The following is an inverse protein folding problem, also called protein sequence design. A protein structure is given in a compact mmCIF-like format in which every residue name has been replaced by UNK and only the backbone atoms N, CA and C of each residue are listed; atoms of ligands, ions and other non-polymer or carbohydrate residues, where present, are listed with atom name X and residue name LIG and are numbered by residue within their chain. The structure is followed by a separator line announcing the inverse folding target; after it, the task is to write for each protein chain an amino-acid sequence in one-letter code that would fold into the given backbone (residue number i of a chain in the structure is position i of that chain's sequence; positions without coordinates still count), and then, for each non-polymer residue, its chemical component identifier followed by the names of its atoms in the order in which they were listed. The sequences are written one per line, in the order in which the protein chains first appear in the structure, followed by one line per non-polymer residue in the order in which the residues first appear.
data_IF_370622388140
#
_entry.id   IF_370622388140
#
_cell.length_a   1.000
_cell.length_b   1.000
_cell.length_c   1.000
_cell.angle_alpha   90.00
_cell.angle_beta   90.00
_cell.angle_gamma   90.00
#
_symmetry.space_group_name_H-M   'P 1'
#
loop_
_entity.id
_entity.type
_entity.pdbx_description
1 polymer ?
#
# COMPACT_ATOMS: atom_id res chain seq x y z
N UNK A 1 -19.07 -0.21 -10.29
CA UNK A 1 -17.40 -0.01 -10.15
C UNK A 1 -17.36 -0.28 -8.66
N UNK A 2 -16.43 -1.60 -8.36
CA UNK A 2 -16.59 -1.93 -7.20
C UNK A 2 -15.42 -0.59 -6.43
N UNK A 3 -15.69 0.67 -5.50
CA UNK A 3 -15.46 1.77 -4.35
C UNK A 3 -13.79 0.94 -3.79
N UNK A 4 -12.68 1.06 -4.41
CA UNK A 4 -11.23 0.87 -3.74
C UNK A 4 -11.45 1.98 -2.59
N UNK A 5 -12.20 1.92 -1.66
CA UNK A 5 -12.18 2.55 -0.18
C UNK A 5 -10.33 2.62 -0.04
N UNK A 6 -10.11 3.55 0.01
CA UNK A 6 -8.50 4.08 0.52
C UNK A 6 -9.01 4.69 2.15
N UNK A 7 -8.20 3.29 3.16
CA UNK A 7 -8.20 3.92 4.66
C UNK A 7 -6.88 4.95 4.57
N UNK A 8 -7.04 5.95 5.04
CA UNK A 8 -6.39 6.55 5.51
C UNK A 8 -5.74 6.62 7.08
N UNK A 9 -4.66 6.40 7.56
CA UNK A 9 -4.00 6.41 8.17
C UNK A 9 -2.88 6.94 9.13
N UNK A 10 -2.75 6.84 10.49
CA UNK A 10 -1.14 8.31 11.17
C UNK A 10 -0.03 7.23 10.89
N UNK A 11 1.08 7.01 9.99
CA UNK A 11 2.31 6.30 10.44
C UNK A 11 3.20 6.75 11.35
N UNK A 12 3.39 6.55 12.63
CA UNK A 12 4.95 6.61 12.87
C UNK A 12 6.27 6.22 12.96
N UNK A 13 7.38 6.98 12.17
CA UNK A 13 8.45 6.36 11.46
C UNK A 13 9.39 7.61 12.03
N UNK A 14 10.47 7.12 12.21
CA UNK A 14 11.71 7.84 12.53
C UNK A 14 12.38 8.58 11.55
N UNK A 15 12.78 9.97 11.32
CA UNK A 15 13.19 10.59 10.20
C UNK A 15 14.21 10.28 9.70
N UNK A 16 15.08 9.39 10.39
CA UNK A 16 16.22 8.94 9.00
C UNK A 16 15.46 7.88 8.51
N UNK A 17 14.69 6.54 8.69
CA UNK A 17 14.04 5.98 7.94
C UNK A 17 12.88 6.58 6.82
N UNK A 18 12.32 7.90 7.62
CA UNK A 18 11.91 8.95 6.64
C UNK A 18 12.24 9.59 5.09
N UNK A 19 13.74 10.07 5.74
CA UNK A 19 14.60 10.63 4.72
C UNK A 19 15.15 9.64 3.78
N UNK A 20 15.44 8.30 4.46
CA UNK A 20 16.05 7.28 3.25
C UNK A 20 14.71 6.57 2.46
N UNK A 21 13.68 6.22 2.68
CA UNK A 21 12.36 6.32 1.74
C UNK A 21 11.93 7.18 1.04
N UNK A 22 12.37 8.51 0.85
CA UNK A 22 11.84 9.72 0.15
C UNK A 22 13.15 9.64 -0.76
N UNK A 23 14.30 9.19 -0.36
CA UNK A 23 15.62 9.33 -1.45
C UNK A 23 15.26 8.32 -2.06
N UNK A 24 15.32 7.24 -1.90
CA UNK A 24 14.87 6.07 -2.60
C UNK A 24 13.50 6.67 -3.54
N UNK A 25 12.58 6.73 -2.86
CA UNK A 25 11.57 7.47 -4.27
C UNK A 25 11.65 8.42 -5.50
N UNK A 26 12.63 9.42 -4.99
CA UNK A 26 12.81 10.37 -5.86
C UNK A 26 13.80 9.89 -6.64
N UNK A 27 14.79 8.85 -6.77
CA UNK A 27 15.73 7.57 -7.90
C UNK A 27 14.55 7.24 -8.51
N UNK A 28 13.63 6.87 -7.93
CA UNK A 28 12.82 6.21 -8.96
C UNK A 28 11.56 6.64 -9.56
N UNK A 29 11.91 7.64 -9.77
CA UNK A 29 10.64 9.35 -9.88
C UNK A 29 9.29 8.71 -9.71
N UNK A 30 9.52 8.53 -8.13
CA UNK A 30 7.95 8.14 -7.33
C UNK A 30 7.78 8.96 -6.51
N UNK A 31 6.36 9.08 -5.71
CA UNK A 31 6.13 9.88 -4.58
C UNK A 31 6.61 9.18 -3.51
N UNK A 32 6.44 9.55 -2.68
CA UNK A 32 6.65 9.12 -0.89
C UNK A 32 5.39 8.05 -0.60
N UNK A 33 4.28 8.72 -0.75
CA UNK A 33 3.18 8.10 -1.07
C UNK A 33 2.93 6.36 -1.87
N UNK A 34 3.48 6.57 -2.93
CA UNK A 34 3.56 5.70 -3.91
C UNK A 34 4.79 4.70 -3.44
N UNK A 35 6.15 5.38 -3.27
CA UNK A 35 7.05 4.34 -2.49
C UNK A 35 6.51 3.71 -1.20
N UNK A 36 5.78 3.84 -0.37
CA UNK A 36 5.35 3.73 0.83
C UNK A 36 4.69 2.05 0.41
N UNK A 37 3.61 2.59 -0.50
CA UNK A 37 2.94 1.44 -0.96
C UNK A 37 3.47 0.59 -1.81
N UNK A 38 3.89 0.28 -2.76
CA UNK A 38 4.77 -0.36 -2.90
C UNK A 38 6.03 -1.55 -1.98
N UNK A 39 6.58 -0.66 -1.30
CA UNK A 39 6.89 -1.50 -0.05
C UNK A 39 6.43 -2.41 0.72
N UNK A 40 5.29 -1.76 1.06
CA UNK A 40 4.05 -2.83 1.98
C UNK A 40 3.40 -3.57 0.86
N UNK A 41 3.18 -3.63 0.09
CA UNK A 41 2.74 -4.11 -1.58
C UNK A 41 3.74 -5.56 -1.54
N UNK A 42 5.13 -5.60 -1.53
CA UNK A 42 6.29 -6.52 -1.56
C UNK A 42 6.11 -6.48 -0.64
N UNK A 43 6.17 -6.90 0.97
CA UNK A 43 6.75 -6.58 2.14
C UNK A 43 5.53 -7.83 2.54
N UNK A 44 4.15 -7.50 2.06
CA UNK A 44 3.02 -8.37 2.43
C UNK A 44 3.29 -9.49 1.09
N UNK A 45 3.51 -9.73 -0.20
CA UNK A 45 3.82 -10.70 -0.98
C UNK A 45 4.47 -11.63 -0.88
N UNK A 46 6.30 -10.97 0.04
CA UNK A 46 6.94 -11.87 0.72
C UNK A 46 6.68 -12.17 1.73
N UNK A 47 5.65 -12.20 2.77
CA UNK A 47 5.28 -12.60 3.71
C UNK A 47 4.45 -13.37 3.57
N UNK A 48 3.79 -13.77 1.91
CA UNK A 48 2.37 -14.88 1.96
C UNK A 48 1.02 -13.97 2.39
N UNK A 49 1.49 -13.16 2.60
CA UNK A 49 -0.25 -12.12 3.57
C UNK A 49 -0.69 -11.36 2.14
N UNK A 50 -0.20 -11.14 1.20
CA UNK A 50 -1.00 -10.64 0.31
C UNK A 50 -3.05 -11.47 0.16
N UNK A 51 -3.85 -9.91 0.27
CA UNK A 51 -4.91 -10.91 0.64
C UNK A 51 -5.51 -11.46 -0.36
N UNK A 52 -5.83 -12.88 -0.65
CA UNK A 52 -6.25 -13.50 -1.68
C UNK A 52 -7.46 -12.16 -2.11
N UNK A 53 -7.39 -12.02 -3.31
CA UNK A 53 -8.56 -11.18 -4.04
C UNK A 53 -10.27 -11.87 -3.70
N UNK A 54 -11.12 -11.83 -2.39
CA UNK A 54 -12.25 -12.47 -2.47
C UNK A 54 -13.00 -11.76 -3.66
N UNK A 55 -13.17 -12.41 -4.91
CA UNK A 55 -13.94 -12.06 -5.47
C UNK A 55 -15.48 -11.83 -4.88
N UNK A 56 -15.64 -10.83 -4.60
CA UNK A 56 -16.92 -10.50 -4.21
C UNK A 56 -17.95 -10.70 -4.85
N UNK A 57 -18.58 -11.65 -5.62
CA UNK A 57 -19.80 -12.37 -6.25
C UNK A 57 -20.74 -11.32 -5.30
N UNK A 58 -21.16 -10.20 -5.86
CA UNK A 58 -22.18 -9.73 -5.41
C UNK A 58 -23.50 -10.63 -5.70
N UNK A 59 -23.95 -11.35 -4.67
CA UNK A 59 -25.15 -12.12 -4.19
C UNK A 59 -25.94 -10.37 -4.06
N UNK A 60 -26.86 -9.93 -5.05
CA UNK A 60 -27.76 -9.11 -4.91
C UNK A 60 -28.94 -9.83 -3.93
N UNK A 61 -29.37 -9.58 -3.08
CA UNK A 61 -30.49 -10.40 -2.29
C UNK A 61 -31.43 -8.81 -1.90
N UNK A 62 -32.11 -8.64 -2.25
CA UNK A 62 -33.63 -7.99 -1.77
C UNK A 62 -33.94 -6.92 -1.72
#
# INVERSE_FOLDING_TARGET
MAEKSTKSFILRVDAETMNAIEAWAADEFRSTNGQLQWIITEALRKAKRLPKKKQNNGTEQI
#
